data_IF_748787278836
#
_entry.id   IF_748787278836
#
_cell.length_a   1.000
_cell.length_b   1.000
_cell.length_c   1.000
_cell.angle_alpha   90.00
_cell.angle_beta   90.00
_cell.angle_gamma   90.00
#
_symmetry.space_group_name_H-M   'P 1'
#
loop_
_entity.id
_entity.type
_entity.pdbx_description
1 polymer ?
#
# COMPACT_ATOMS: atom_id res chain seq x y z
N UNK A 1 2.16 10.41 -3.45
CA UNK A 1 1.64 11.83 -4.65
C UNK A 1 2.67 12.57 -4.73
N UNK A 2 3.65 12.11 -5.00
CA UNK A 2 5.00 13.16 -5.54
C UNK A 2 5.13 12.50 -7.02
N UNK A 3 4.71 12.35 -8.03
CA UNK A 3 4.91 11.68 -9.07
C UNK A 3 5.98 11.18 -9.39
N UNK A 4 6.47 9.68 -8.76
CA UNK A 4 7.47 8.74 -8.51
C UNK A 4 8.40 9.66 -7.48
N UNK A 5 8.44 10.74 -7.00
CA UNK A 5 9.75 11.40 -5.66
C UNK A 5 9.05 10.30 -4.49
N UNK A 6 10.53 10.74 -4.07
CA UNK A 6 10.37 9.93 -2.56
C UNK A 6 11.44 10.68 -1.53
N UNK A 7 11.34 10.62 -0.50
CA UNK A 7 11.88 10.82 1.02
C UNK A 7 12.63 9.76 1.62
N UNK A 8 13.74 10.43 2.35
CA UNK A 8 14.18 9.42 3.18
C UNK A 8 14.67 10.40 4.75
N UNK A 9 14.07 10.41 5.60
CA UNK A 9 14.06 10.51 7.07
C UNK A 9 14.70 10.13 7.74
N UNK A 10 15.66 10.58 8.75
CA UNK A 10 16.31 9.60 9.63
C UNK A 10 16.97 10.58 10.37
N UNK A 11 17.49 9.91 11.96
CA UNK A 11 17.74 10.64 13.03
C UNK A 11 19.25 10.93 13.50
N UNK A 12 20.03 9.95 12.42
CA UNK A 12 21.81 10.14 12.60
C UNK A 12 22.13 11.06 11.56
N UNK A 13 22.42 12.77 12.04
CA UNK A 13 23.03 13.34 10.81
C UNK A 13 24.20 12.98 10.07
N UNK A 14 24.80 11.85 10.40
CA UNK A 14 26.23 11.11 9.48
C UNK A 14 25.64 10.78 8.44
N UNK A 15 24.28 10.10 8.29
CA UNK A 15 23.99 9.68 7.19
C UNK A 15 23.74 10.94 5.59
N UNK A 16 23.66 12.38 6.14
CA UNK A 16 23.20 13.15 5.01
C UNK A 16 23.98 13.03 4.30
N UNK A 17 25.32 13.03 4.28
CA UNK A 17 26.22 13.05 2.98
C UNK A 17 26.47 12.06 2.28
N UNK A 18 26.27 10.76 3.16
CA UNK A 18 26.21 9.29 2.29
C UNK A 18 25.26 9.18 1.47
N UNK A 19 24.04 9.58 2.14
CA UNK A 19 22.82 9.17 1.61
C UNK A 19 22.51 10.55 0.09
N UNK A 20 22.83 11.79 0.17
CA UNK A 20 23.33 12.52 -0.50
C UNK A 20 24.00 12.14 -1.51
N UNK A 21 25.23 11.29 -1.18
CA UNK A 21 25.93 10.79 -2.35
C UNK A 21 25.39 9.73 -3.19
N UNK A 22 24.84 8.94 -2.20
CA UNK A 22 24.57 7.45 -3.23
C UNK A 22 23.26 7.80 -4.17
N UNK A 23 22.18 8.82 -4.06
CA UNK A 23 21.59 9.47 -4.50
C UNK A 23 21.71 10.27 -5.68
N UNK A 24 22.95 10.68 -6.03
CA UNK A 24 23.62 11.53 -6.64
C UNK A 24 25.19 10.47 -7.26
N UNK A 25 24.75 9.48 -7.92
CA UNK A 25 25.80 8.10 -8.69
C UNK A 25 26.76 8.21 -7.92
N UNK A 26 27.05 8.48 -6.54
CA UNK A 26 28.17 8.07 -5.51
C UNK A 26 29.39 8.98 -5.99
N UNK A 27 28.85 10.06 -6.35
CA UNK A 27 30.21 11.22 -6.61
C UNK A 27 30.07 12.01 -5.23
N UNK A 28 31.60 11.86 -4.99
CA UNK A 28 32.11 12.93 -3.84
C UNK A 28 32.89 13.84 -4.07
N UNK A 29 33.21 14.02 -5.01
CA UNK A 29 33.78 15.51 -5.61
C UNK A 29 33.84 15.56 -7.44
N UNK A 30 34.67 16.38 -7.97
CA UNK A 30 34.67 16.96 -9.26
C UNK A 30 34.87 15.86 -9.90
N UNK A 31 36.08 15.00 -10.10
CA UNK A 31 36.74 13.51 -10.34
C UNK A 31 36.64 12.51 -9.67
N UNK A 32 35.35 12.65 -8.48
CA UNK A 32 35.81 11.21 -7.59
C UNK A 32 34.28 10.78 -7.41
N UNK A 33 34.76 9.48 -7.72
CA UNK A 33 33.14 8.55 -7.17
C UNK A 33 33.48 7.39 -6.40
N UNK A 34 33.07 7.50 -4.95
CA UNK A 34 33.44 6.30 -4.35
C UNK A 34 32.27 5.72 -4.03
N UNK A 35 31.25 5.89 -4.48
CA UNK A 35 30.01 5.17 -4.04
C UNK A 35 29.43 4.28 -5.45
N UNK A 36 29.06 3.27 -5.19
CA UNK A 36 27.61 2.32 -6.06
C UNK A 36 26.84 3.33 -5.97
N UNK A 37 26.13 4.62 -6.53
CA UNK A 37 25.19 4.88 -6.51
C UNK A 37 24.13 5.68 -7.70
N UNK A 38 22.69 5.53 -7.27
CA UNK A 38 21.71 6.22 -8.08
C UNK A 38 21.50 6.90 -9.35
N UNK A 39 20.54 7.72 -9.71
CA UNK A 39 20.22 8.93 -10.07
C UNK A 39 18.71 8.85 -9.62
N UNK A 40 19.05 8.97 -7.83
CA UNK A 40 17.97 8.97 -7.19
C UNK A 40 17.64 10.77 -7.03
N UNK A 41 17.82 11.62 -7.41
CA UNK A 41 17.15 13.08 -7.64
C UNK A 41 15.81 13.02 -7.81
N UNK A 42 15.54 13.80 -7.14
CA UNK A 42 13.85 14.20 -7.01
C UNK A 42 13.73 15.46 -7.75
N UNK A 43 13.21 16.13 -9.31
CA UNK A 43 13.13 17.02 -9.81
C UNK A 43 11.80 17.89 -8.87
N UNK A 44 12.61 19.72 -9.85
CA UNK A 44 11.15 20.27 -8.94
C UNK A 44 9.72 20.48 -9.12
N UNK A 45 9.25 19.70 -10.00
CA UNK A 45 7.92 19.33 -9.87
C UNK A 45 7.94 18.13 -8.82
N UNK A 46 8.35 17.35 -9.02
CA UNK A 46 7.96 16.15 -8.04
C UNK A 46 8.13 16.65 -6.18
N UNK A 47 8.77 17.55 -6.03
CA UNK A 47 9.16 18.45 -5.08
C UNK A 47 7.99 19.52 -4.88
N UNK A 48 7.72 20.12 -5.53
CA UNK A 48 6.45 21.08 -5.70
C UNK A 48 5.23 20.01 -5.18
N UNK A 49 5.15 19.26 -6.10
CA UNK A 49 3.91 18.25 -5.71
C UNK A 49 3.74 17.60 -4.42
N UNK A 50 4.97 17.20 -3.53
CA UNK A 50 5.46 16.56 -2.47
C UNK A 50 4.57 17.81 -1.57
N UNK A 51 5.42 18.71 -1.50
CA UNK A 51 5.36 19.79 -0.21
C UNK A 51 3.48 20.52 -0.87
N UNK A 52 2.84 20.35 -1.67
CA UNK A 52 1.68 20.53 -1.82
C UNK A 52 0.40 19.71 -0.97
N UNK A 53 0.98 18.10 -1.33
CA UNK A 53 0.18 17.10 -0.69
C UNK A 53 0.15 17.27 0.62
N UNK A 54 1.74 17.78 1.33
CA UNK A 54 2.03 17.44 2.82
C UNK A 54 1.12 18.46 3.05
N UNK A 55 0.80 19.73 3.21
CA UNK A 55 -0.39 20.15 3.84
C UNK A 55 -1.96 19.84 3.50
N UNK A 56 -2.33 18.72 2.93
CA UNK A 56 -3.71 17.97 2.72
C UNK A 56 -3.70 16.89 3.55
N UNK A 57 -2.12 16.28 3.58
CA UNK A 57 -1.87 14.80 4.67
C UNK A 57 -2.71 14.16 5.96
N UNK A 58 -2.78 15.18 6.36
CA UNK A 58 -3.51 15.23 7.44
C UNK A 58 -5.06 15.15 7.34
N UNK A 59 -5.94 15.70 6.94
CA UNK A 59 -7.38 16.28 6.42
C UNK A 59 -7.50 14.63 5.94
N UNK A 60 -6.71 14.21 4.81
CA UNK A 60 -6.93 13.10 3.58
C UNK A 60 -6.93 12.12 5.24
N UNK A 61 -5.98 11.91 5.51
CA UNK A 61 -6.12 10.39 6.74
C UNK A 61 -6.99 10.09 7.60
N UNK A 62 -7.36 11.59 8.03
CA UNK A 62 -9.11 11.68 8.69
C UNK A 62 -10.04 11.14 7.94
N UNK A 63 -10.51 11.49 6.49
CA UNK A 63 -11.04 11.29 5.85
C UNK A 63 -11.33 9.62 5.79
N UNK A 64 -9.92 9.15 5.40
CA UNK A 64 -9.96 7.74 5.28
C UNK A 64 -10.22 6.52 6.07
N UNK A 65 -10.21 7.47 7.79
CA UNK A 65 -10.12 6.32 8.84
C UNK A 65 -11.49 6.36 8.89
N UNK A 66 -12.49 7.29 8.81
CA UNK A 66 -13.97 7.63 8.63
C UNK A 66 -14.72 6.50 7.37
N UNK A 67 -13.81 6.34 6.49
CA UNK A 67 -14.05 5.06 5.37
C UNK A 67 -13.79 3.80 6.25
N UNK A 68 -12.60 3.76 6.86
CA UNK A 68 -12.27 2.53 7.37
C UNK A 68 -13.08 2.05 7.99
N UNK A 69 -13.73 2.91 9.26
CA UNK A 69 -14.30 2.47 10.20
C UNK A 69 -15.43 2.29 9.85
N UNK A 70 -15.84 2.59 8.79
CA UNK A 70 -17.60 2.12 8.07
C UNK A 70 -16.85 0.85 7.38
N UNK A 71 -16.24 0.36 6.71
CA UNK A 71 -15.85 -0.66 6.31
C UNK A 71 -16.03 -1.60 7.65
N UNK A 72 -15.41 -1.69 8.36
CA UNK A 72 -15.14 -2.21 10.16
C UNK A 72 -16.70 -2.41 10.83
N UNK A 73 -16.79 -1.52 10.62
CA UNK A 73 -18.70 -1.35 10.98
C UNK A 73 -19.46 -2.28 10.36
N UNK A 74 -19.51 -2.38 8.72
CA UNK A 74 -19.78 -3.25 7.91
C UNK A 74 -19.65 -4.55 7.68
N UNK A 75 -18.55 -4.99 7.72
CA UNK A 75 -17.71 -6.26 7.39
C UNK A 75 -16.85 -7.32 8.55
N UNK A 76 -17.32 -6.05 9.84
CA UNK A 76 -16.43 -6.76 10.74
C UNK A 76 -17.16 -7.82 11.73
N UNK A 77 -16.61 -8.59 12.65
CA UNK A 77 -17.08 -10.32 12.57
C UNK A 77 -18.58 -10.93 11.36
N UNK A 78 -18.36 -10.33 10.78
CA UNK A 78 -18.78 -11.65 9.49
C UNK A 78 -17.86 -12.88 9.49
N UNK A 79 -18.52 -14.06 9.72
CA UNK A 79 -18.00 -15.48 9.45
C UNK A 79 -17.33 -15.50 8.09
N UNK A 80 -15.52 -15.61 8.14
CA UNK A 80 -14.82 -16.13 7.04
C UNK A 80 -14.08 -14.65 6.43
N UNK A 81 -14.74 -13.62 6.87
CA UNK A 81 -14.02 -12.25 6.74
C UNK A 81 -13.30 -11.68 7.76
N UNK A 82 -12.26 -11.63 7.58
CA UNK A 82 -10.87 -11.49 8.41
C UNK A 82 -10.18 -9.52 7.79
N UNK A 83 -10.28 -8.97 8.73
CA UNK A 83 -9.82 -7.31 8.89
C UNK A 83 -8.75 -7.01 9.65
N UNK A 84 -7.69 -6.08 9.10
CA UNK A 84 -6.73 -6.17 9.88
C UNK A 84 -6.93 -5.09 10.93
N UNK A 85 -6.61 -5.95 12.53
CA UNK A 85 -6.75 -4.64 13.58
C UNK A 85 -5.35 -3.77 13.84
N UNK A 86 -5.76 -2.79 14.27
CA UNK A 86 -4.95 -1.95 14.56
C UNK A 86 -4.42 -2.43 16.00
N UNK A 87 -2.88 -1.94 16.06
CA UNK A 87 -1.92 -1.67 17.42
C UNK A 87 -1.94 -0.80 18.49
N UNK A 88 -2.39 -1.11 19.03
CA UNK A 88 -2.03 0.19 20.35
C UNK A 88 -0.66 0.79 20.03
N UNK A 89 -0.51 2.34 20.40
CA UNK A 89 0.31 3.20 20.28
C UNK A 89 0.81 3.18 18.37
N UNK A 90 -0.02 2.66 17.80
CA UNK A 90 0.58 3.14 16.26
C UNK A 90 -0.65 4.20 16.00
N UNK A 91 0.00 5.36 15.12
CA UNK A 91 -0.30 6.58 14.76
C UNK A 91 -0.46 5.39 12.56
N UNK A 92 -2.40 5.47 12.58
CA UNK A 92 -1.94 4.73 11.01
C UNK A 92 -2.77 5.80 10.39
N UNK A 93 -1.93 5.63 9.05
CA UNK A 93 -2.19 6.52 8.14
C UNK A 93 -3.29 6.13 6.94
N UNK A 94 -4.16 5.01 7.14
CA UNK A 94 -5.46 4.73 6.87
C UNK A 94 -4.75 4.26 4.65
N UNK A 95 -3.73 4.31 4.25
CA UNK A 95 -3.57 4.04 3.02
C UNK A 95 -4.46 3.08 2.17
N UNK A 96 -4.37 2.03 3.04
CA UNK A 96 -5.03 0.18 2.43
C UNK A 96 -5.95 -0.27 3.24
N UNK A 97 -7.05 -0.80 2.71
CA UNK A 97 -8.14 -0.91 3.38
C UNK A 97 -8.30 -2.91 2.77
N UNK A 98 -7.15 -3.65 3.20
CA UNK A 98 -7.22 -4.92 2.52
C UNK A 98 -7.99 -5.83 3.93
N UNK A 99 -8.73 -6.55 3.10
CA UNK A 99 -9.48 -7.46 3.57
C UNK A 99 -9.22 -9.00 2.97
N UNK A 100 -9.16 -9.97 4.06
CA UNK A 100 -9.08 -11.44 3.87
C UNK A 100 -10.22 -12.25 3.91
N UNK A 101 -10.44 -12.97 2.91
CA UNK A 101 -11.69 -14.14 2.62
C UNK A 101 -11.31 -15.43 3.31
N UNK A 102 -10.86 -15.91 4.12
CA UNK A 102 -10.68 -17.15 5.16
C UNK A 102 -11.81 -17.97 5.15
N UNK A 103 -12.56 -18.80 4.25
CA UNK A 103 -13.89 -19.37 4.86
C UNK A 103 -14.69 -19.44 4.40
N UNK A 104 -15.25 -17.51 3.85
CA UNK A 104 -16.08 -16.93 3.36
C UNK A 104 -16.88 -17.84 2.83
N UNK A 105 -17.99 -17.58 2.20
CA UNK A 105 -18.85 -18.45 1.22
C UNK A 105 -18.69 -18.23 0.03
N UNK A 106 -17.67 -17.34 -0.30
CA UNK A 106 -17.25 -16.98 -2.02
C UNK A 106 -15.89 -17.14 -1.56
N UNK A 107 -14.86 -17.29 -2.48
CA UNK A 107 -13.32 -17.07 -2.37
C UNK A 107 -13.13 -15.63 -3.06
N UNK A 108 -11.90 -15.06 -2.80
CA UNK A 108 -11.48 -13.73 -3.18
C UNK A 108 -11.73 -13.15 -4.75
N UNK A 109 -11.59 -14.11 -5.78
CA UNK A 109 -11.75 -13.97 -6.96
C UNK A 109 -12.72 -14.04 -7.71
N UNK A 110 -13.83 -14.61 -6.99
CA UNK A 110 -15.47 -14.46 -7.18
C UNK A 110 -16.00 -13.07 -6.58
N UNK A 111 -15.17 -12.95 -5.41
CA UNK A 111 -16.02 -10.85 -4.92
C UNK A 111 -15.24 -10.40 -6.20
N UNK A 112 -13.86 -10.97 -5.95
CA UNK A 112 -13.27 -9.45 -7.33
C UNK A 112 -13.96 -9.20 -8.74
N UNK A 113 -14.51 -10.55 -9.23
CA UNK A 113 -15.50 -10.48 -10.02
C UNK A 113 -16.72 -10.07 -10.11
N UNK A 114 -17.50 -10.01 -8.93
CA UNK A 114 -18.43 -9.48 -8.69
C UNK A 114 -18.78 -8.02 -8.30
N UNK A 115 -17.45 -7.25 -7.58
CA UNK A 115 -17.39 -5.78 -7.62
C UNK A 115 -16.96 -5.16 -8.95
N UNK A 116 -16.49 -5.87 -10.14
CA UNK A 116 -15.87 -5.55 -11.35
C UNK A 116 -17.45 -5.63 -12.42
N UNK A 117 -18.34 -6.19 -11.89
CA UNK A 117 -19.26 -6.10 -12.72
C UNK A 117 -20.33 -4.86 -12.38
N UNK A 118 -19.86 -4.12 -11.12
CA UNK A 118 -20.54 -2.79 -10.87
C UNK A 118 -19.60 -1.46 -10.79
N UNK A 119 -18.42 -1.66 -11.70
CA UNK A 119 -17.86 -1.00 -11.92
C UNK A 119 -16.43 -0.80 -11.10
N UNK A 120 -16.52 -1.60 -9.80
CA UNK A 120 -15.93 -1.49 -8.63
C UNK A 120 -14.77 -1.85 -8.89
N UNK A 121 -13.36 -1.28 -8.72
CA UNK A 121 -12.01 -1.77 -8.79
C UNK A 121 -11.24 -2.38 -7.71
N UNK A 122 -11.47 -2.95 -6.78
CA UNK A 122 -10.53 -3.73 -5.80
C UNK A 122 -9.45 -4.05 -6.37
N UNK A 123 -8.60 -4.38 -5.51
CA UNK A 123 -7.02 -4.84 -5.83
C UNK A 123 -6.27 -6.29 -5.37
N UNK A 124 -5.83 -6.91 -5.90
CA UNK A 124 -5.03 -7.72 -5.39
C UNK A 124 -3.82 -7.82 -4.87
N UNK A 125 -3.66 -7.56 -3.53
CA UNK A 125 -2.62 -6.22 -2.76
C UNK A 125 -1.94 -7.38 -2.13
N UNK A 126 -0.96 -8.08 -2.24
CA UNK A 126 -0.59 -8.05 -3.56
C UNK A 126 0.08 -9.63 -3.77
N UNK A 127 -0.56 -10.31 -5.32
CA UNK A 127 -0.81 -11.24 -5.71
C UNK A 127 -0.23 -10.91 -7.12
N UNK A 128 0.35 -12.70 -7.71
CA UNK A 128 1.12 -13.39 -6.75
C UNK A 128 2.40 -13.02 -5.98
N UNK A 129 2.43 -13.72 -5.45
CA UNK A 129 3.87 -13.50 -4.24
C UNK A 129 4.77 -13.36 -5.39
N UNK A 130 5.92 -12.29 -4.76
CA UNK A 130 7.02 -11.90 -5.78
C UNK A 130 7.87 -13.70 -5.67
N UNK A 131 7.88 -14.10 -4.82
CA UNK A 131 8.49 -15.80 -4.93
C UNK A 131 8.33 -16.37 -6.02
N UNK A 132 7.17 -16.17 -6.65
CA UNK A 132 6.35 -16.80 -7.84
C UNK A 132 6.63 -15.97 -9.46
N UNK A 133 7.33 -15.00 -9.25
CA UNK A 133 7.42 -14.12 -10.29
C UNK A 133 8.64 -14.73 -10.88
N UNK A 134 8.00 -14.63 -12.47
CA UNK A 134 9.01 -15.42 -12.98
C UNK A 134 10.78 -15.21 -13.63
N UNK A 135 10.65 -13.97 -12.73
CA UNK A 135 12.07 -13.42 -12.77
C UNK A 135 12.88 -14.17 -11.62
N UNK A 136 12.18 -14.80 -10.78
CA UNK A 136 12.47 -15.24 -9.35
C UNK A 136 12.15 -16.39 -9.10
N UNK A 137 11.18 -17.19 -9.12
CA UNK A 137 10.37 -18.59 -9.20
C UNK A 137 11.93 -19.57 -9.67
N UNK A 138 12.63 -19.50 -10.10
CA UNK A 138 13.72 -20.09 -10.29
C UNK A 138 15.41 -20.43 -9.17
N UNK A 139 14.87 -19.44 -8.24
CA UNK A 139 15.75 -19.26 -7.46
C UNK A 139 15.01 -19.04 -5.85
N UNK A 140 13.86 -18.74 -5.95
CA UNK A 140 13.19 -18.65 -4.48
C UNK A 140 11.45 -19.40 -4.65
N UNK A 141 10.79 -19.67 -3.62
CA UNK A 141 9.81 -20.73 -3.70
C UNK A 141 8.90 -19.88 -2.76
N UNK A 142 7.54 -19.74 -3.13
CA UNK A 142 6.49 -19.28 -2.13
C UNK A 142 6.61 -20.07 -1.26
N UNK A 143 6.69 -21.27 -1.11
CA UNK A 143 6.52 -22.41 0.24
C UNK A 143 7.59 -21.76 1.41
N UNK A 144 8.29 -21.08 1.18
CA UNK A 144 9.33 -20.94 2.07
C UNK A 144 8.79 -19.53 2.74
N UNK A 145 7.61 -19.12 2.24
CA UNK A 145 6.72 -18.29 3.05
C UNK A 145 5.64 -18.47 2.59
N UNK A 146 4.76 -19.43 3.81
CA UNK A 146 3.56 -20.42 3.73
C UNK A 146 2.84 -19.30 4.19
N UNK A 147 2.48 -18.29 4.94
CA UNK A 147 1.29 -17.54 5.58
C UNK A 147 1.56 -16.24 4.76
N UNK A 148 2.40 -15.74 3.88
CA UNK A 148 2.18 -15.11 2.45
C UNK A 148 1.64 -15.54 1.47
N UNK A 149 2.37 -16.59 1.11
CA UNK A 149 1.71 -17.09 0.11
C UNK A 149 -0.50 -17.36 0.71
N UNK A 150 -0.41 -17.76 1.82
CA UNK A 150 -1.86 -17.76 1.95
C UNK A 150 -2.82 -16.34 1.86
N UNK A 151 -1.80 -15.49 2.30
CA UNK A 151 -2.44 -14.89 2.45
C UNK A 151 -3.07 -13.59 1.33
N UNK A 152 -2.03 -13.73 0.05
CA UNK A 152 -1.77 -13.36 -1.28
C UNK A 152 -2.91 -13.87 -2.01
N UNK A 153 -3.03 -15.25 -2.10
CA UNK A 153 -4.70 -16.07 -2.25
C UNK A 153 -5.89 -15.78 -2.08
N UNK A 154 -6.31 -14.55 -0.65
CA UNK A 154 -7.27 -14.55 -0.01
C UNK A 154 -7.37 -13.33 0.12
N UNK A 155 -6.24 -11.96 -0.14
CA UNK A 155 -6.33 -10.59 0.55
C UNK A 155 -7.51 -10.06 -1.11
N UNK A 156 -8.42 -8.86 -0.71
CA UNK A 156 -8.68 -8.08 -1.34
C UNK A 156 -8.35 -7.01 -0.84
N UNK A 157 -7.91 -5.75 -1.58
CA UNK A 157 -7.92 -4.17 -1.10
C UNK A 157 -8.75 -3.39 -1.85
N UNK A 158 -9.82 -3.51 -0.86
CA UNK A 158 -10.88 -2.56 -1.18
C UNK A 158 -10.27 -0.91 -1.56
N UNK A 159 -11.56 -0.51 -2.19
CA UNK A 159 -10.73 1.20 -2.56
C UNK A 159 -11.03 2.00 -1.60
N UNK A 160 -10.17 2.62 -1.13
CA UNK A 160 -10.33 3.56 0.03
C UNK A 160 -9.22 4.81 -0.55
N UNK A 161 -9.71 5.94 -0.39
CA UNK A 161 -9.28 7.45 -0.98
C UNK A 161 -10.11 8.41 -0.38
N UNK A 162 -10.04 9.63 -0.22
CA UNK A 162 -10.22 11.05 0.64
C UNK A 162 -11.98 11.57 -0.11
N UNK A 163 -11.93 11.11 -1.25
CA UNK A 163 -13.27 12.05 -1.97
C UNK A 163 -14.36 10.51 -1.81
N UNK A 164 -13.81 9.45 -1.64
CA UNK A 164 -15.08 8.09 -1.26
C UNK A 164 -15.94 8.65 -0.35
N UNK A 165 -17.13 8.45 -1.25
CA UNK A 165 -18.37 8.78 -0.11
C UNK A 165 -18.53 7.40 1.06
N UNK A 166 -19.33 7.35 2.04
CA UNK A 166 -19.85 6.35 2.84
C UNK A 166 -20.83 5.64 2.15
N UNK A 167 -21.74 6.51 0.99
CA UNK A 167 -22.73 5.63 0.57
C UNK A 167 -21.73 4.70 -0.32
N UNK A 168 -20.91 4.91 -1.40
CA UNK A 168 -20.11 4.19 -1.60
C UNK A 168 -19.41 2.70 -1.33
N UNK A 169 -19.26 2.99 0.19
CA UNK A 169 -18.79 2.10 0.97
C UNK A 169 -19.39 1.15 0.97
N UNK A 170 -21.03 1.66 1.77
CA UNK A 170 -22.29 0.48 1.87
C UNK A 170 -22.55 -0.41 0.62
N UNK A 171 -22.43 0.33 -0.28
CA UNK A 171 -23.05 -0.05 -1.85
C UNK A 171 -21.92 -1.59 -1.96
N UNK A 172 -20.33 -1.37 -2.02
CA UNK A 172 -18.88 -1.97 -1.64
C UNK A 172 -19.48 -3.48 -1.04
N UNK A 173 -20.04 -2.84 0.30
CA UNK A 173 -20.31 -3.91 1.27
C UNK A 173 -21.38 -4.71 0.69
N UNK A 174 -22.39 -4.22 0.57
CA UNK A 174 -23.74 -4.95 -0.16
C UNK A 174 -23.46 -6.02 -1.05
N UNK A 175 -22.67 -5.77 -1.91
CA UNK A 175 -21.54 -7.00 -2.60
C UNK A 175 -21.14 -7.13 -2.57
N UNK A 176 -20.32 -7.82 -1.50
CA UNK A 176 -19.49 -8.43 -0.64
C UNK A 176 -20.20 -9.69 0.02
N UNK A 177 -21.62 -8.75 0.80
CA UNK A 177 -22.09 -9.69 1.77
C UNK A 177 -23.16 -10.03 1.14
#
# INVERSE_FOLDING_TARGET
HSIEGGAVAFHDPELKDLLYQLKNFGITGYEQVEYVGANGKMNEFQAAMGLCNLRHVDADIAKRKVLTERYRERLGGVEGIRLCKEKAGVRYNYAYMPVVFEGYGADRDEIFAALKEYNIFARKYFYPCINDYACYREQFSSDDTPVAKRIASEVLTLPLYPDLSLETVDEICDIIL
#
